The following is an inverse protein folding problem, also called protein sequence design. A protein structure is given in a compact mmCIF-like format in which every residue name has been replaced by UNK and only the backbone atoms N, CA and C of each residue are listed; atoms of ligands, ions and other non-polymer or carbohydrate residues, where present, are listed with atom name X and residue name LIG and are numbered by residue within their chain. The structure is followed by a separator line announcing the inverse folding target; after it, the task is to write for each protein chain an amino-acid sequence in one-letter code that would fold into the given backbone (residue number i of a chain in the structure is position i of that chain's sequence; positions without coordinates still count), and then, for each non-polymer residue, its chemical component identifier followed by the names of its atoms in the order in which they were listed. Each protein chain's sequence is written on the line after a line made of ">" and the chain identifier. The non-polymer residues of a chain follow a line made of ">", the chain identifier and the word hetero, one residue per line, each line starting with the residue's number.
data_IF_478661873554
#
_entry.id   IF_478661873554
#
_cell.length_a   1.000
_cell.length_b   1.000
_cell.length_c   1.000
_cell.angle_alpha   90.00
_cell.angle_beta   90.00
_cell.angle_gamma   90.00
#
_symmetry.space_group_name_H-M   'P 1'
#
loop_
_entity.id
_entity.type
_entity.pdbx_description
1 polymer ?
#
# COMPACT_ATOMS: atom_id res chain seq x y z
N UNK A 1 16.41 33.95 1.46
CA UNK A 1 16.22 33.68 0.06
C UNK A 1 16.23 32.37 0.27
N UNK A 2 14.99 31.64 0.40
CA UNK A 2 14.92 30.09 0.10
C UNK A 2 15.30 29.67 -1.84
N UNK A 3 15.99 29.36 -1.54
CA UNK A 3 17.07 28.93 -2.94
C UNK A 3 16.41 27.00 -2.42
N UNK A 4 15.63 26.77 -2.76
CA UNK A 4 15.34 24.94 -2.56
C UNK A 4 14.10 24.34 -3.10
N UNK A 5 13.84 25.17 -4.01
CA UNK A 5 12.34 24.34 -4.51
C UNK A 5 13.41 23.44 -5.78
N UNK A 6 13.48 22.28 -5.61
CA UNK A 6 14.30 21.24 -6.86
C UNK A 6 12.23 20.91 -6.40
N UNK A 7 11.66 21.38 -7.61
CA UNK A 7 10.86 21.04 -8.69
C UNK A 7 10.86 19.51 -9.20
N UNK A 8 9.83 18.89 -9.51
CA UNK A 8 9.85 17.77 -9.46
C UNK A 8 10.60 17.48 -11.49
N UNK A 9 10.84 18.37 -12.01
CA UNK A 9 11.11 18.67 -13.62
C UNK A 9 12.31 18.79 -14.14
N UNK A 10 13.15 19.31 -13.54
CA UNK A 10 14.52 19.29 -13.85
C UNK A 10 15.02 18.42 -14.85
N UNK A 11 14.85 17.04 -14.56
CA UNK A 11 15.46 15.77 -15.04
C UNK A 11 14.45 14.83 -15.42
N UNK A 12 13.62 15.17 -16.49
CA UNK A 12 12.44 14.11 -17.02
C UNK A 12 12.82 12.45 -17.04
N UNK A 13 14.49 12.24 -17.42
CA UNK A 13 14.82 11.33 -17.12
C UNK A 13 15.02 10.36 -16.04
N UNK A 14 14.69 10.78 -14.75
CA UNK A 14 15.07 10.58 -13.88
C UNK A 14 13.35 9.73 -13.61
N UNK A 15 12.47 9.59 -14.54
CA UNK A 15 10.90 9.18 -14.41
C UNK A 15 11.38 7.34 -14.81
N UNK A 16 11.12 6.83 -13.72
CA UNK A 16 11.18 5.49 -13.42
C UNK A 16 9.63 4.84 -13.88
N UNK A 17 9.62 4.02 -14.96
CA UNK A 17 8.69 2.54 -14.49
C UNK A 17 9.33 1.60 -13.78
N UNK A 18 8.56 1.33 -12.76
CA UNK A 18 8.86 0.13 -11.90
C UNK A 18 7.27 -0.52 -11.86
N UNK A 19 7.83 -2.14 -12.44
CA UNK A 19 6.44 -3.33 -11.80
C UNK A 19 6.89 -3.82 -10.86
N UNK A 20 5.81 -3.56 -10.25
CA UNK A 20 5.51 -4.69 -8.82
C UNK A 20 4.42 -5.28 -8.91
N UNK A 21 5.05 -6.61 -8.49
CA UNK A 21 4.72 -7.78 -8.05
C UNK A 21 4.12 -8.18 -6.71
N UNK A 22 3.13 -8.57 -6.48
CA UNK A 22 2.82 -8.79 -4.99
C UNK A 22 1.68 -9.89 -4.63
N UNK A 23 2.52 -11.28 -4.03
CA UNK A 23 1.83 -12.25 -4.00
C UNK A 23 1.53 -12.38 -2.33
N UNK A 24 0.28 -12.77 -1.85
CA UNK A 24 0.02 -12.33 -0.40
C UNK A 24 -0.59 -13.71 0.32
N UNK A 25 -0.37 -14.45 1.71
CA UNK A 25 -1.16 -15.05 1.94
C UNK A 25 -1.91 -14.43 3.25
N UNK A 26 -2.59 -14.45 3.42
CA UNK A 26 -3.30 -13.85 4.53
C UNK A 26 -3.87 -14.85 5.88
N UNK A 27 -3.82 -15.06 6.84
CA UNK A 27 -4.46 -15.54 8.22
C UNK A 27 -5.23 -14.74 8.84
N UNK A 28 -6.40 -14.43 8.65
CA UNK A 28 -7.10 -13.34 9.85
C UNK A 28 -8.33 -14.42 10.33
N UNK A 29 -8.36 -13.69 11.48
CA UNK A 29 -9.34 -14.39 13.08
C UNK A 29 -9.88 -13.12 13.58
N UNK A 30 -11.41 -13.03 13.80
CA UNK A 30 -12.21 -12.03 14.23
C UNK A 30 -12.60 -12.69 15.40
N UNK A 31 -12.36 -12.13 16.92
CA UNK A 31 -13.00 -12.68 17.92
C UNK A 31 -13.77 -10.96 18.96
N UNK A 32 -14.68 -11.58 19.26
CA UNK A 32 -15.43 -10.55 20.17
C UNK A 32 -17.12 -10.35 19.82
N UNK A 33 -17.60 -9.13 20.14
CA UNK A 33 -19.14 -9.11 19.83
C UNK A 33 -19.67 -7.82 19.14
N UNK A 34 -20.62 -7.79 18.60
CA UNK A 34 -21.17 -6.80 17.80
C UNK A 34 -21.76 -5.45 19.33
N UNK A 35 -20.73 -5.45 19.66
CA UNK A 35 -20.60 -4.19 20.70
C UNK A 35 -19.77 -3.37 20.64
N UNK A 36 -20.13 -1.64 20.72
CA UNK A 36 -18.60 -0.59 21.17
C UNK A 36 -17.62 -1.08 21.39
N UNK A 37 -16.21 -1.20 20.57
CA UNK A 37 -14.83 -1.83 20.78
C UNK A 37 -14.83 -3.27 21.02
N UNK A 38 -15.58 -3.74 20.37
CA UNK A 38 -15.37 -5.43 21.23
C UNK A 38 -15.18 -6.11 19.55
N UNK A 39 -15.49 -5.76 18.81
CA UNK A 39 -15.44 -6.71 17.16
C UNK A 39 -13.69 -6.35 17.39
N UNK A 40 -12.69 -7.23 17.78
CA UNK A 40 -11.77 -7.70 17.12
C UNK A 40 -10.84 -8.18 16.22
N UNK A 41 -9.98 -8.12 15.53
CA UNK A 41 -9.30 -9.31 14.72
C UNK A 41 -7.78 -9.20 14.77
N UNK A 42 -7.57 -10.15 14.59
CA UNK A 42 -6.12 -10.62 14.41
C UNK A 42 -5.67 -10.92 12.73
N UNK A 43 -4.77 -10.52 12.37
CA UNK A 43 -4.21 -10.84 10.97
C UNK A 43 -2.61 -11.09 10.70
N UNK A 44 -2.62 -12.01 9.92
CA UNK A 44 -1.25 -12.28 9.55
C UNK A 44 -0.96 -12.13 8.25
N UNK A 45 0.00 -11.70 8.01
CA UNK A 45 -0.05 -11.37 5.87
C UNK A 45 1.73 -11.77 6.08
N UNK A 46 1.72 -12.63 5.02
CA UNK A 46 3.15 -13.12 4.50
C UNK A 46 3.05 -12.67 2.90
N UNK A 47 4.05 -11.69 2.73
CA UNK A 47 4.34 -11.12 1.35
C UNK A 47 5.20 -11.35 0.47
N UNK A 48 5.60 -12.27 -0.36
CA UNK A 48 6.48 -12.04 -1.55
C UNK A 48 6.20 -11.18 -2.59
N UNK A 49 7.08 -10.24 -2.59
CA UNK A 49 7.06 -9.73 -4.21
C UNK A 49 8.27 -9.33 -4.75
N UNK A 50 8.30 -9.49 -6.32
CA UNK A 50 9.18 -8.90 -7.10
C UNK A 50 9.36 -7.17 -7.87
N UNK A 51 10.40 -6.42 -7.49
CA UNK A 51 10.66 -5.36 -8.18
C UNK A 51 11.42 -5.29 -9.09
N UNK A 52 11.16 -4.65 -10.46
CA UNK A 52 11.76 -4.49 -11.48
C UNK A 52 13.29 -3.85 -11.40
N UNK A 53 14.26 -3.52 -12.37
CA UNK A 53 15.23 -2.71 -11.98
C UNK A 53 14.88 -1.16 -11.83
N UNK A 54 15.78 -0.54 -11.45
CA UNK A 54 15.96 0.90 -11.50
C UNK A 54 16.68 1.53 -12.25
N UNK A 55 16.66 1.93 -13.21
CA UNK A 55 17.36 2.60 -14.61
C UNK A 55 17.25 4.16 -15.06
N UNK A 56 18.10 4.67 -15.81
CA UNK A 56 18.32 5.86 -16.33
C UNK A 56 18.99 5.86 -17.62
N UNK A 57 18.38 5.74 -19.11
CA UNK A 57 18.74 5.46 -20.29
C UNK A 57 19.48 3.72 -19.90
N UNK A 58 20.66 3.50 -20.32
CA UNK A 58 21.43 2.31 -19.84
C UNK A 58 22.00 1.91 -18.22
N UNK A 59 21.69 2.87 -17.60
CA UNK A 59 22.70 2.84 -16.12
C UNK A 59 21.92 2.31 -15.03
N UNK A 60 21.95 1.24 -14.63
CA UNK A 60 21.06 0.33 -13.99
C UNK A 60 21.76 0.97 -12.50
N UNK A 61 21.13 1.21 -11.70
CA UNK A 61 21.55 1.70 -10.00
C UNK A 61 21.12 1.00 -8.85
N UNK A 62 19.81 0.50 -9.35
CA UNK A 62 19.23 -0.85 -8.19
C UNK A 62 19.10 -2.23 -9.16
N UNK A 63 19.25 -3.07 -9.04
CA UNK A 63 18.81 -4.18 -9.87
C UNK A 63 17.72 -4.63 -9.75
N UNK A 64 17.08 -5.69 -10.37
CA UNK A 64 15.83 -6.25 -9.68
C UNK A 64 15.58 -7.31 -8.54
N UNK A 65 14.55 -6.73 -8.06
CA UNK A 65 14.98 -7.85 -6.38
C UNK A 65 13.19 -8.48 -6.00
N UNK A 66 14.15 -9.48 -5.65
CA UNK A 66 12.79 -9.75 -5.18
C UNK A 66 12.55 -10.12 -3.76
N UNK A 67 11.42 -9.36 -2.60
CA UNK A 67 11.45 -9.50 -1.39
C UNK A 67 10.27 -10.30 -0.67
N UNK A 68 10.64 -10.44 0.62
CA UNK A 68 9.81 -10.93 1.69
C UNK A 68 9.65 -10.49 2.94
N UNK A 69 7.52 -10.39 3.49
CA UNK A 69 7.44 -9.43 4.28
C UNK A 69 6.37 -10.31 5.06
N UNK A 70 6.72 -10.26 6.12
CA UNK A 70 6.07 -11.35 7.27
C UNK A 70 5.21 -9.70 8.40
N UNK A 71 3.47 -9.84 8.29
CA UNK A 71 3.05 -8.39 8.89
C UNK A 71 2.09 -9.18 9.82
N UNK A 72 2.39 -8.55 11.18
CA UNK A 72 1.39 -8.99 12.23
C UNK A 72 0.14 -7.69 12.15
N UNK A 73 -1.30 -7.96 12.39
CA UNK A 73 -1.83 -6.80 12.42
C UNK A 73 -3.17 -7.39 13.08
N UNK A 74 -3.02 -5.87 14.43
CA UNK A 74 -4.66 -6.23 15.11
C UNK A 74 -5.57 -5.12 15.04
N UNK A 75 -6.37 -5.29 14.82
CA UNK A 75 -7.38 -3.89 15.03
C UNK A 75 -8.30 -4.14 15.40
N UNK A 76 -9.64 -3.16 15.80
CA UNK A 76 -10.54 -2.94 16.27
C UNK A 76 -11.42 -2.53 15.48
N UNK A 77 -13.07 -2.29 15.78
CA UNK A 77 -13.65 -1.61 15.28
C UNK A 77 -14.43 -0.81 16.83
N UNK A 78 -14.37 0.42 16.77
CA UNK A 78 -15.38 1.43 18.09
C UNK A 78 -16.51 1.62 17.48
N UNK A 79 -17.15 1.90 16.40
CA UNK A 79 -17.97 1.83 15.69
C UNK A 79 -18.39 0.52 14.50
N UNK A 80 -19.53 0.12 15.19
CA UNK A 80 -20.19 -1.35 13.68
C UNK A 80 -21.19 -1.68 13.81
N UNK A 81 -22.01 -0.78 13.08
CA UNK A 81 -23.89 -1.04 12.74
C UNK A 81 -23.63 -1.49 11.19
N UNK A 82 -24.48 -1.79 11.05
CA UNK A 82 -25.35 -2.60 9.52
C UNK A 82 -24.57 -2.01 8.24
N UNK A 83 -25.01 -0.45 8.58
CA UNK A 83 -24.82 0.89 7.74
C UNK A 83 -23.56 1.74 7.60
N UNK A 84 -22.68 1.13 8.89
CA UNK A 84 -21.63 2.05 9.23
C UNK A 84 -20.83 1.91 9.75
N UNK A 85 -19.33 1.44 9.91
CA UNK A 85 -18.36 0.72 10.61
C UNK A 85 -17.29 2.40 10.40
N UNK A 86 -16.29 1.87 11.60
CA UNK A 86 -14.80 2.82 11.91
C UNK A 86 -14.08 1.81 12.90
N UNK A 87 -12.58 1.85 12.66
CA UNK A 87 -11.88 1.16 13.30
C UNK A 87 -10.37 1.12 13.24
N UNK A 88 -9.93 0.77 14.07
CA UNK A 88 -8.26 1.29 14.35
C UNK A 88 -7.83 -0.04 13.81
N UNK A 89 -6.42 0.16 13.29
CA UNK A 89 -5.61 -1.35 13.31
C UNK A 89 -4.26 -0.79 13.86
N UNK A 90 -3.33 -1.31 13.97
CA UNK A 90 -1.94 -1.22 14.10
C UNK A 90 -0.90 -2.65 13.52
N UNK A 91 0.16 -2.37 12.79
CA UNK A 91 0.81 -3.26 12.51
C UNK A 91 2.22 -3.74 12.91
N UNK A 92 2.93 -4.15 12.51
CA UNK A 92 4.45 -4.78 13.02
C UNK A 92 4.76 -5.61 11.36
N UNK A 93 5.88 -5.39 10.82
CA UNK A 93 6.33 -6.08 9.78
C UNK A 93 8.21 -6.72 10.88
N UNK A 94 8.28 -7.57 11.64
CA UNK A 94 9.37 -7.93 12.20
C UNK A 94 10.51 -8.85 11.08
N UNK A 95 9.95 -9.45 9.52
CA UNK A 95 10.80 -10.15 8.75
C UNK A 95 10.59 -9.46 7.57
N UNK A 96 11.66 -9.07 7.31
CA UNK A 96 11.86 -8.20 6.22
C UNK A 96 13.66 -8.51 5.44
N UNK A 97 13.15 -8.94 4.17
CA UNK A 97 14.17 -9.41 3.44
C UNK A 97 13.96 -9.04 2.20
N UNK A 98 14.58 -7.95 1.56
CA UNK A 98 14.56 -7.11 0.06
C UNK A 98 15.52 -6.22 0.25
N UNK A 99 15.91 -5.73 -0.80
CA UNK A 99 16.68 -4.49 -0.90
C UNK A 99 15.59 -2.91 -0.30
N UNK A 100 16.22 -2.79 0.72
CA UNK A 100 15.64 -1.61 1.46
C UNK A 100 15.95 -0.22 0.85
N UNK A 101 17.15 0.06 0.32
CA UNK A 101 17.56 1.04 -0.17
C UNK A 101 16.67 1.33 -1.56
N UNK A 102 16.28 0.34 -2.25
CA UNK A 102 15.61 1.08 -3.29
C UNK A 102 14.54 1.14 -3.20
N UNK A 103 14.37 2.39 -4.45
CA UNK A 103 12.71 2.89 -4.41
C UNK A 103 11.44 2.58 -4.64
N UNK A 104 11.72 1.74 -5.74
CA UNK A 104 10.62 0.38 -6.29
C UNK A 104 10.15 -0.52 -5.85
N UNK A 105 10.23 -0.45 -4.71
CA UNK A 105 9.67 -1.70 -3.40
C UNK A 105 8.62 -1.10 -3.07
N UNK A 106 7.40 -2.36 -2.46
CA UNK A 106 6.09 -1.92 -1.96
C UNK A 106 7.18 -1.44 -0.69
N UNK A 107 6.46 -0.45 0.07
CA UNK A 107 6.50 0.07 1.31
C UNK A 107 6.33 -0.77 2.21
N UNK A 108 7.37 -1.23 3.16
CA UNK A 108 7.23 -2.25 4.05
C UNK A 108 7.70 -1.27 5.42
N UNK A 109 6.50 -1.29 6.54
CA UNK A 109 6.61 -0.68 7.72
C UNK A 109 7.29 -1.14 8.85
N UNK A 110 8.20 -0.65 9.43
CA UNK A 110 8.76 -1.50 11.01
C UNK A 110 7.58 -1.82 11.84
N UNK A 111 6.73 -0.72 11.85
CA UNK A 111 5.30 -0.51 12.13
C UNK A 111 4.25 0.44 11.64
N UNK A 112 2.99 0.55 11.66
CA UNK A 112 1.69 1.26 11.33
C UNK A 112 0.81 1.49 12.43
N UNK A 113 0.12 2.58 11.76
CA UNK A 113 -1.27 2.40 12.29
C UNK A 113 -2.70 3.14 11.14
N UNK A 114 -3.32 2.29 10.85
CA UNK A 114 -4.34 3.24 10.28
C UNK A 114 -6.38 3.05 10.94
N UNK A 115 -6.67 4.30 10.49
CA UNK A 115 -7.81 4.21 10.64
C UNK A 115 -8.54 3.31 9.13
N UNK A 116 -9.83 2.94 9.67
CA UNK A 116 -10.97 2.76 8.33
C UNK A 116 -12.15 2.97 8.97
N UNK A 117 -13.02 3.34 7.76
CA UNK A 117 -14.26 3.50 7.72
C UNK A 117 -15.43 2.49 6.71
N UNK A 118 -16.06 2.60 7.00
CA UNK A 118 -17.17 1.38 5.88
C UNK A 118 -18.70 2.63 5.50
N UNK A 119 -19.38 2.80 4.88
CA UNK A 119 -20.82 3.04 4.59
C UNK A 119 -21.36 2.30 3.72
N UNK A 120 -22.32 1.42 4.02
CA UNK A 120 -23.26 0.72 3.26
C UNK A 120 -24.52 1.87 2.82
N UNK A 121 -24.41 2.15 1.28
CA UNK A 121 -25.62 2.71 0.83
C UNK A 121 -26.77 1.88 0.51
N UNK A 122 -26.34 0.71 0.45
CA UNK A 122 -27.59 -0.65 0.24
C UNK A 122 -26.90 -1.60 0.18
N UNK A 123 -27.70 -2.68 -0.04
CA UNK A 123 -27.40 -4.53 0.11
C UNK A 123 -26.12 -4.18 -1.17
N UNK A 124 -26.29 -3.77 -2.56
CA UNK A 124 -25.04 -3.71 -3.78
C UNK A 124 -23.71 -2.39 -3.47
N UNK A 125 -24.18 -1.09 -2.58
CA UNK A 125 -23.18 -0.75 -2.87
C UNK A 125 -22.88 -0.14 -1.22
N UNK A 126 -21.40 0.37 -1.26
CA UNK A 126 -20.78 0.69 -0.39
C UNK A 126 -19.77 2.13 -0.44
N UNK A 127 -19.24 2.69 0.43
CA UNK A 127 -18.13 3.02 0.29
C UNK A 127 -17.17 2.71 1.80
N UNK A 128 -15.65 2.63 0.59
CA UNK A 128 -14.77 1.54 2.38
C UNK A 128 -13.26 3.94 2.28
N UNK A 129 -12.83 3.47 3.19
CA UNK A 129 -12.38 4.80 3.52
C UNK A 129 -10.96 4.03 4.30
N UNK A 130 -9.99 4.43 4.12
CA UNK A 130 -8.36 4.21 4.66
C UNK A 130 -7.66 5.32 4.87
N UNK A 131 -7.03 5.73 6.18
CA UNK A 131 -6.07 6.81 6.47
C UNK A 131 -5.20 5.68 6.89
N UNK A 132 -4.13 5.77 6.63
CA UNK A 132 -2.64 5.21 7.23
C UNK A 132 -1.30 5.54 6.78
N UNK A 133 -0.89 5.54 8.42
CA UNK A 133 0.73 5.91 8.53
C UNK A 133 1.18 4.75 8.66
N UNK A 134 2.76 5.03 7.89
CA UNK A 134 3.42 3.54 8.09
C UNK A 134 5.16 4.66 8.45
N UNK A 135 5.51 4.06 9.25
CA UNK A 135 6.65 4.62 9.76
C UNK A 135 8.11 3.80 8.81
N UNK A 136 7.97 3.59 7.37
CA UNK A 136 8.83 3.67 6.52
C UNK A 136 10.07 2.57 7.77
N UNK A 137 11.33 2.54 6.83
CA UNK A 137 12.41 2.00 7.71
C UNK A 137 13.43 3.51 8.08
N UNK A 138 14.02 3.37 8.82
CA UNK A 138 14.51 4.46 9.45
C UNK A 138 16.02 4.31 8.31
N UNK A 139 15.90 5.32 7.76
CA UNK A 139 17.63 5.97 6.77
C UNK A 139 17.54 4.82 5.51
N UNK A 140 16.45 4.06 5.10
CA UNK A 140 16.37 3.21 3.93
C UNK A 140 14.70 3.84 3.54
N UNK A 141 13.96 3.64 3.78
CA UNK A 141 12.75 4.16 3.64
C UNK A 141 11.71 5.46 4.35
N UNK A 142 11.34 6.31 3.62
CA UNK A 142 10.83 7.31 4.34
C UNK A 142 9.06 6.96 4.80
N UNK A 143 8.91 7.39 5.97
CA UNK A 143 7.81 7.46 6.21
C UNK A 143 6.54 7.80 5.68
N UNK A 144 5.30 7.24 5.59
CA UNK A 144 4.53 8.19 4.93
C UNK A 144 3.25 8.05 5.30
N UNK A 145 2.48 8.75 4.75
CA UNK A 145 0.61 8.77 4.90
C UNK A 145 0.18 8.59 3.64
N UNK A 146 -0.63 7.32 3.84
CA UNK A 146 -1.27 6.56 2.85
C UNK A 146 -3.03 7.21 2.77
N UNK A 147 -4.08 7.86 1.68
CA UNK A 147 -5.63 7.34 1.95
C UNK A 147 -6.30 6.72 0.66
N UNK A 148 -6.42 5.88 0.81
CA UNK A 148 -7.75 5.38 -0.17
C UNK A 148 -9.30 5.95 0.34
N UNK A 149 -9.83 5.58 -1.01
CA UNK A 149 -11.22 6.17 -0.89
C UNK A 149 -12.27 5.24 -1.99
N UNK A 150 -12.33 4.46 -1.47
CA UNK A 150 -13.18 2.84 -2.28
C UNK A 150 -14.44 3.04 -2.80
N UNK A 151 -15.06 3.22 -3.66
CA UNK A 151 -16.48 2.65 -4.27
C UNK A 151 -16.64 1.17 -4.38
N UNK A 152 -17.51 0.42 -3.71
CA UNK A 152 -17.33 -1.15 -3.32
C UNK A 152 -18.77 -1.66 -4.05
N UNK A 153 -19.00 -2.37 -4.88
CA UNK A 153 -20.10 -3.10 -5.69
C UNK A 153 -20.13 -4.89 -5.35
N UNK A 154 -21.03 -4.92 -4.22
CA UNK A 154 -21.76 -6.39 -4.46
C UNK A 154 -22.47 -7.12 -5.03
N UNK A 155 -21.94 -8.50 -5.80
CA UNK A 155 -22.49 -9.13 -6.50
C UNK A 155 -23.22 -9.94 -6.35
N UNK A 156 -23.44 -10.47 -5.62
CA UNK A 156 -24.00 -11.94 -4.39
C UNK A 156 -25.28 -11.75 -4.90
N UNK A 157 -26.27 -11.46 -5.20
CA UNK A 157 -27.07 -11.30 -5.24
C UNK A 157 -27.58 -11.76 -7.00
N UNK A 158 -26.42 -11.47 -7.93
CA UNK A 158 -26.40 -11.71 -9.01
C UNK A 158 -25.94 -12.74 -9.92
N UNK A 159 -24.68 -13.42 -9.11
CA UNK A 159 -24.01 -14.09 -9.26
C UNK A 159 -24.16 -15.60 -8.32
N UNK A 160 -23.50 -16.78 -8.75
CA UNK A 160 -23.57 -17.69 -8.06
C UNK A 160 -22.62 -17.65 -6.54
N UNK A 161 -21.43 -16.70 -6.87
CA UNK A 161 -20.55 -16.88 -5.27
C UNK A 161 -20.25 -15.32 -5.55
N UNK A 162 -20.31 -14.94 -3.98
CA UNK A 162 -19.93 -13.95 -3.54
C UNK A 162 -19.29 -12.95 -4.24
N UNK A 163 -19.36 -12.19 -4.97
CA UNK A 163 -18.00 -10.97 -5.87
C UNK A 163 -18.04 -9.68 -4.98
N UNK A 164 -16.94 -9.38 -5.04
CA UNK A 164 -17.17 -7.72 -4.65
C UNK A 164 -16.29 -7.05 -5.39
N UNK A 165 -15.97 -6.24 -6.09
CA UNK A 165 -15.60 -4.83 -6.95
C UNK A 165 -15.36 -3.77 -6.42
N UNK A 166 -14.20 -2.88 -6.08
CA UNK A 166 -13.84 -2.36 -5.55
C UNK A 166 -12.91 -1.39 -6.77
N UNK A 167 -13.39 0.05 -6.59
CA UNK A 167 -12.41 0.93 -7.22
C UNK A 167 -12.60 2.63 -6.68
N UNK A 168 -11.21 3.47 -6.72
CA UNK A 168 -11.38 4.45 -6.22
C UNK A 168 -9.84 5.27 -6.04
N UNK A 169 -9.93 6.61 -5.66
CA UNK A 169 -8.50 7.49 -5.40
C UNK A 169 -7.66 6.74 -4.61
N UNK A 170 -6.40 6.68 -4.81
CA UNK A 170 -5.03 6.44 -3.79
C UNK A 170 -4.53 8.04 -3.73
N UNK A 171 -4.15 7.94 -2.57
CA UNK A 171 -2.51 9.30 -2.35
C UNK A 171 -2.02 8.19 -1.23
N UNK A 172 -0.49 8.68 -1.56
CA UNK A 172 0.63 8.49 -0.59
C UNK A 172 1.63 9.58 -0.45
N UNK A 173 1.95 9.54 0.67
CA UNK A 173 2.60 11.56 0.97
C UNK A 173 3.48 10.89 1.75
N UNK A 174 5.06 11.33 1.45
CA UNK A 174 6.06 11.02 2.28
C UNK A 174 6.29 11.74 3.45
N UNK A 175 6.45 11.72 4.39
CA UNK A 175 5.99 12.71 5.88
C UNK A 175 7.68 13.06 6.57
N UNK A 176 8.96 12.00 5.27
CA UNK A 176 10.18 12.95 5.89
C UNK A 176 10.75 12.93 4.75
N UNK A 177 12.51 12.74 4.85
CA UNK A 177 13.13 13.14 3.50
C UNK A 177 14.13 11.96 3.92
N UNK A 178 15.04 11.19 2.83
CA UNK A 178 15.78 10.44 2.78
C UNK A 178 16.96 11.09 1.86
N UNK A 179 17.70 10.82 2.06
CA UNK A 179 19.09 11.44 0.86
C UNK A 179 19.96 9.85 0.57
N UNK A 180 20.05 9.92 -0.80
CA UNK A 180 20.83 8.43 -1.29
C UNK A 180 22.31 8.70 -2.24
N UNK A 181 23.01 8.64 -1.86
CA UNK A 181 24.39 8.17 -2.22
C UNK A 181 24.39 7.99 -3.81
N UNK A 182 23.40 6.94 -4.30
CA UNK A 182 23.52 5.72 -5.45
C UNK A 182 22.62 6.81 -6.41
N UNK A 183 21.36 7.68 -6.08
CA UNK A 183 20.55 8.03 -6.51
C UNK A 183 21.41 9.70 -6.46
N UNK A 184 22.66 9.87 -5.61
CA UNK A 184 22.65 11.34 -5.88
C UNK A 184 24.23 11.54 -6.82
N UNK A 185 24.36 10.02 -6.84
CA UNK A 185 26.06 9.87 -8.00
C UNK A 185 24.76 9.66 -9.59
N UNK A 186 23.92 9.88 -9.98
CA UNK A 186 23.39 9.10 -10.93
C UNK A 186 22.36 10.63 -11.18
N UNK A 187 21.69 11.59 -10.15
CA UNK A 187 21.02 12.30 -11.04
C UNK A 187 21.29 13.77 -10.62
N UNK A 188 21.98 13.95 -8.76
CA UNK A 188 22.66 15.07 -8.51
C UNK A 188 23.90 15.50 -9.41
N UNK A 189 23.95 16.89 -9.40
CA UNK A 189 25.42 18.12 -9.51
C UNK A 189 26.61 17.45 -8.60
N UNK A 190 27.83 17.49 -9.52
CA UNK A 190 29.01 16.47 -8.55
C UNK A 190 28.96 17.78 -7.51
N UNK A 191 29.07 16.93 -5.90
CA UNK A 191 28.89 17.88 -4.54
C UNK A 191 28.03 17.84 -4.04
N UNK A 192 26.61 17.92 -4.94
CA UNK A 192 25.16 18.09 -3.86
C UNK A 192 24.44 16.88 -3.28
N UNK A 193 23.61 16.88 -2.41
CA UNK A 193 22.96 15.77 -2.06
C UNK A 193 21.53 16.49 -2.14
N UNK A 194 21.09 15.70 -2.88
CA UNK A 194 19.54 16.11 -2.73
C UNK A 194 18.22 14.97 -2.26
N UNK A 195 17.82 16.12 -1.81
CA UNK A 195 16.01 15.51 -0.50
C UNK A 195 15.44 14.53 -1.34
N UNK A 196 15.43 13.42 -0.86
CA UNK A 196 14.29 12.87 -1.53
C UNK A 196 13.11 12.48 -1.03
N UNK A 197 11.70 12.87 -1.42
CA UNK A 197 10.44 12.94 -0.76
C UNK A 197 9.58 12.23 -2.19
N UNK A 198 8.73 11.70 -1.58
CA UNK A 198 7.90 11.25 -2.93
C UNK A 198 6.15 11.35 -2.09
N UNK A 199 5.47 11.91 -3.28
CA UNK A 199 3.76 12.02 -3.50
C UNK A 199 3.21 11.16 -4.53
N UNK A 200 2.49 10.36 -4.42
CA UNK A 200 1.99 9.68 -5.41
C UNK A 200 0.47 9.56 -4.83
N UNK A 201 -0.30 9.68 -6.52
CA UNK A 201 -1.53 9.88 -6.82
C UNK A 201 -2.02 8.83 -7.76
N UNK A 202 -2.81 7.97 -7.64
CA UNK A 202 -3.88 6.88 -8.43
C UNK A 202 -4.62 6.39 -8.18
N UNK A 203 -5.15 5.48 -8.66
CA UNK A 203 -6.28 4.70 -8.62
C UNK A 203 -5.89 3.12 -7.99
N UNK A 204 -7.07 2.59 -7.28
CA UNK A 204 -7.04 1.58 -6.94
C UNK A 204 -8.05 0.82 -7.76
N UNK A 205 -8.01 -0.41 -8.07
CA UNK A 205 -9.06 -1.35 -8.11
C UNK A 205 -8.62 -2.27 -7.79
N UNK A 206 -10.14 -3.43 -6.89
CA UNK A 206 -9.49 -4.83 -6.81
C UNK A 206 -11.35 -5.32 -6.90
N UNK A 207 -10.83 -6.84 -6.61
CA UNK A 207 -11.74 -7.72 -6.78
C UNK A 207 -11.77 -9.06 -5.71
N UNK A 208 -12.49 -8.75 -4.76
CA UNK A 208 -12.47 -9.83 -3.54
C UNK A 208 -13.75 -10.90 -4.03
N UNK A 209 -13.43 -12.12 -4.06
CA UNK A 209 -14.57 -13.43 -4.16
C UNK A 209 -14.47 -14.33 -2.92
N UNK A 210 -15.36 -14.37 -2.40
CA UNK A 210 -15.92 -15.88 -1.46
C UNK A 210 -15.78 -17.21 -1.81
N UNK A 211 -14.49 -18.00 -1.30
CA UNK A 211 -14.67 -19.20 -2.20
C UNK A 211 -15.40 -20.13 -1.39
N UNK A 212 -15.69 -19.78 0.15
CA UNK A 212 -16.07 -20.56 0.94
C UNK A 212 -16.47 -19.99 1.94
N UNK A 213 -17.15 -20.48 3.24
CA UNK A 213 -17.68 -19.85 4.69
C UNK A 213 -16.49 -19.49 5.39
N UNK A 214 -15.05 -19.98 5.03
CA UNK A 214 -13.47 -19.61 5.46
C UNK A 214 -12.30 -19.12 4.61
N UNK A 215 -12.87 -19.04 3.53
CA UNK A 215 -12.07 -19.05 2.25
C UNK A 215 -12.29 -17.89 1.21
N UNK A 216 -11.44 -16.44 1.20
CA UNK A 216 -11.68 -15.52 0.08
C UNK A 216 -10.30 -15.76 -0.74
N UNK A 217 -10.63 -15.27 -1.87
CA UNK A 217 -9.60 -14.84 -2.83
C UNK A 217 -9.56 -12.94 -3.15
N UNK A 218 -8.46 -12.51 -3.19
CA UNK A 218 -8.42 -11.15 -3.69
C UNK A 218 -7.08 -11.04 -4.79
N UNK A 219 -7.68 -10.02 -5.63
CA UNK A 219 -6.88 -9.49 -6.88
C UNK A 219 -7.28 -8.27 -6.56
N UNK A 220 -5.71 -7.01 -7.29
CA UNK A 220 -6.21 -6.32 -7.27
C UNK A 220 -5.08 -5.87 -7.97
N UNK A 221 -5.01 -3.94 -8.64
CA UNK A 221 -4.37 -3.18 -9.38
C UNK A 221 -4.30 -1.81 -8.98
N UNK A 222 -3.31 -1.24 -8.48
CA UNK A 222 -3.04 -0.06 -8.11
C UNK A 222 -2.17 1.07 -9.27
N UNK A 223 -2.44 1.59 -9.84
CA UNK A 223 -2.21 2.39 -10.81
C UNK A 223 -1.74 4.09 -10.42
N UNK A 224 -0.85 4.12 -10.71
CA UNK A 224 0.07 5.59 -9.91
C UNK A 224 -0.32 6.54 -11.17
N UNK A 225 -0.72 7.20 -11.55
CA UNK A 225 -1.35 8.35 -12.55
C UNK A 225 -0.35 9.44 -12.37
N UNK A 226 -0.23 10.21 -11.44
CA UNK A 226 1.17 11.23 -11.11
C UNK A 226 1.79 11.04 -9.52
N UNK A 227 2.14 12.26 -9.56
CA UNK A 227 3.56 12.64 -8.23
C UNK A 227 4.69 13.17 -8.37
N UNK A 228 5.14 13.61 -7.32
CA UNK A 228 6.16 14.56 -7.25
C UNK A 228 7.22 13.26 -7.13
N UNK A 229 8.35 12.93 -7.70
CA UNK A 229 9.73 11.47 -7.55
C UNK A 229 8.85 10.20 -7.45
N UNK A 230 7.52 10.19 -7.92
CA UNK A 230 7.04 8.99 -8.05
C UNK A 230 7.59 7.67 -9.40
N UNK A 231 8.34 7.13 -8.61
CA UNK A 231 8.17 5.84 -9.76
C UNK A 231 6.72 5.96 -10.34
N UNK A 232 6.76 5.69 -11.60
CA UNK A 232 5.19 5.45 -12.21
C UNK A 232 5.40 3.91 -11.60
N UNK A 233 4.45 3.37 -10.83
CA UNK A 233 4.85 2.07 -10.20
C UNK A 233 3.58 1.41 -10.18
N UNK A 234 3.12 0.64 -11.44
CA UNK A 234 2.00 -0.59 -11.03
C UNK A 234 2.14 -1.22 -10.10
N UNK A 235 1.26 -1.76 -9.65
CA UNK A 235 0.95 -2.52 -8.28
C UNK A 235 -0.17 -3.58 -8.72
N UNK A 236 0.28 -4.99 -9.11
CA UNK A 236 -0.69 -5.76 -9.37
C UNK A 236 -0.34 -6.85 -7.88
N UNK A 237 -1.54 -6.72 -7.29
CA UNK A 237 -1.82 -8.10 -5.70
C UNK A 237 -2.47 -9.15 -6.13
N UNK A 238 -1.88 -10.47 -5.64
CA UNK A 238 -3.02 -11.09 -5.48
C UNK A 238 -3.02 -11.89 -3.80
N UNK A 239 -3.98 -12.13 -3.65
CA UNK A 239 -4.31 -12.71 -1.98
C UNK A 239 -4.25 -13.97 -1.82
N UNK A 240 -4.63 -14.58 -1.14
CA UNK A 240 -5.59 -16.07 -0.54
C UNK A 240 -5.59 -16.11 0.62
N UNK A 241 -6.89 -15.59 1.21
CA UNK A 241 -6.92 -15.94 2.88
C UNK A 241 -7.90 -16.63 3.64
N UNK A 242 -7.67 -16.87 4.67
CA UNK A 242 -8.54 -18.25 5.33
C UNK A 242 -9.32 -16.27 6.79
N UNK A 243 -10.69 -17.04 6.69
CA UNK A 243 -11.13 -16.61 7.96
C UNK A 243 -11.82 -17.22 9.06
N UNK A 244 -11.79 -16.84 10.29
CA UNK A 244 -12.13 -17.46 11.34
C UNK A 244 -13.04 -17.12 12.03
#
# INVERSE_FOLDING_TARGET
>A
MERGKVEPNENRDSYQSAEIDIYKLSLARGFGDLSFGKDHFLRFDYSRFTSGKEQVGSQVFYEKDTGNVATFIYGFNFVHELSYSAGVYLSVSPLTDYNKEKFSTPRVDLWSIGLKSGLEINSSWFLEGLLHYGSGIPGQQNSYVAFTQLVGLKLAETIAFPLTLKFGPYAELDMQDRNDSKYDTAFSAPGRTDRIRSMKIGTVSSLDAEISRNWYVSAGYVQKLGGYDAPATNATFASLGVKF
#
